data_IF_815342261151
#
_entry.id   IF_815342261151
#
_cell.length_a   1.000
_cell.length_b   1.000
_cell.length_c   1.000
_cell.angle_alpha   90.00
_cell.angle_beta   90.00
_cell.angle_gamma   90.00
#
_symmetry.space_group_name_H-M   'P 1'
#
loop_
_entity.id
_entity.type
_entity.pdbx_description
1 polymer ?
#
# COMPACT_ATOMS: atom_id res chain seq x y z
N UNK A 1 -0.53 9.74 22.95
CA UNK A 1 0.80 10.82 23.25
C UNK A 1 1.08 11.22 21.40
N UNK A 2 0.21 12.44 20.89
CA UNK A 2 0.59 12.46 19.47
C UNK A 2 2.25 13.39 19.66
N UNK A 3 2.84 13.05 19.12
CA UNK A 3 3.68 13.97 18.65
C UNK A 3 4.30 14.63 17.95
N UNK A 4 4.18 15.53 18.56
CA UNK A 4 3.70 17.01 17.79
C UNK A 4 5.45 17.46 17.65
N UNK A 5 5.88 17.22 16.07
CA UNK A 5 7.06 17.25 15.29
C UNK A 5 7.42 18.98 15.48
N UNK A 6 8.86 18.92 16.43
CA UNK A 6 9.54 20.34 16.71
C UNK A 6 9.74 21.15 15.37
N UNK A 7 8.68 21.84 14.69
CA UNK A 7 8.65 22.73 13.76
C UNK A 7 8.79 23.94 14.09
N UNK A 8 10.11 24.61 13.42
CA UNK A 8 10.95 25.91 14.35
C UNK A 8 11.08 27.07 12.90
N UNK A 9 10.68 28.20 12.83
CA UNK A 9 11.38 28.94 11.88
C UNK A 9 12.64 28.97 11.40
N UNK A 10 13.07 28.93 10.65
CA UNK A 10 14.50 29.04 10.13
C UNK A 10 15.13 30.66 9.91
N UNK A 11 13.88 31.25 10.18
CA UNK A 11 14.66 32.85 9.80
C UNK A 11 14.94 33.52 11.59
N UNK A 12 13.84 33.35 12.35
CA UNK A 12 14.04 33.98 13.77
C UNK A 12 13.79 32.56 15.02
N UNK A 13 13.94 31.21 14.68
CA UNK A 13 13.77 30.34 15.52
C UNK A 13 12.43 30.54 16.57
N UNK A 14 11.66 30.87 16.01
CA UNK A 14 10.00 30.63 16.83
C UNK A 14 9.99 29.27 16.55
N UNK A 15 9.00 29.16 17.71
CA UNK A 15 7.52 27.57 17.07
C UNK A 15 6.35 28.36 17.37
N UNK A 16 6.70 29.53 17.40
CA UNK A 16 5.44 30.18 17.42
C UNK A 16 4.91 30.52 15.98
N UNK A 17 4.12 30.11 14.56
CA UNK A 17 3.84 30.19 13.32
C UNK A 17 2.35 31.22 13.26
N UNK A 18 1.57 31.66 14.63
CA UNK A 18 0.43 32.60 14.77
C UNK A 18 -0.05 31.46 13.26
N UNK A 19 -0.87 30.73 13.60
CA UNK A 19 -1.62 29.34 12.41
C UNK A 19 -0.98 29.59 11.11
N UNK A 20 -0.07 30.27 10.75
CA UNK A 20 0.48 30.27 9.46
C UNK A 20 1.79 29.91 8.68
N UNK A 21 1.86 28.69 8.63
CA UNK A 21 3.82 28.34 8.29
C UNK A 21 3.88 28.91 7.08
N UNK A 22 5.33 28.77 6.52
CA UNK A 22 5.56 28.66 5.02
C UNK A 22 6.68 28.33 4.76
N UNK A 23 6.12 26.92 4.06
CA UNK A 23 7.15 25.83 3.50
C UNK A 23 7.62 26.04 2.43
N UNK A 24 9.14 26.17 2.54
CA UNK A 24 9.76 26.01 1.10
C UNK A 24 9.39 24.85 0.61
N UNK A 25 9.45 24.83 -1.03
CA UNK A 25 9.24 23.38 -1.88
C UNK A 25 10.34 22.67 -2.48
N UNK A 26 11.68 23.40 -2.09
CA UNK A 26 12.57 23.29 -3.09
C UNK A 26 13.97 23.06 -1.93
N UNK A 27 13.78 23.96 -0.47
CA UNK A 27 14.96 23.61 0.35
C UNK A 27 13.97 22.69 1.32
N UNK A 28 14.64 21.36 2.01
CA UNK A 28 14.63 20.60 2.82
C UNK A 28 14.36 20.86 4.43
N UNK A 29 13.29 21.02 4.79
CA UNK A 29 13.10 21.40 6.52
C UNK A 29 12.73 22.85 6.61
N UNK A 30 12.79 23.73 5.13
CA UNK A 30 12.89 24.57 5.55
C UNK A 30 11.33 25.66 5.44
N UNK A 31 11.10 26.25 6.96
CA UNK A 31 9.88 26.87 7.02
C UNK A 31 10.40 28.60 7.76
N UNK A 32 9.20 29.10 7.44
CA UNK A 32 9.59 30.63 7.84
C UNK A 32 7.93 30.77 8.42
N UNK A 33 8.25 31.94 9.26
CA UNK A 33 6.97 32.56 9.93
C UNK A 33 6.55 33.64 9.27
N UNK A 34 5.04 33.80 9.34
CA UNK A 34 4.77 34.90 8.10
C UNK A 34 5.70 36.47 8.24
N UNK A 35 6.60 36.89 9.29
CA UNK A 35 7.29 38.22 9.63
C UNK A 35 8.46 37.37 8.94
N UNK A 36 8.94 36.36 8.81
CA UNK A 36 10.23 36.41 7.70
C UNK A 36 10.38 35.75 6.46
N UNK A 37 9.03 35.19 6.39
CA UNK A 37 8.26 35.20 4.89
C UNK A 37 8.35 36.66 4.01
N UNK A 38 7.82 37.75 4.93
CA UNK A 38 6.89 39.29 4.41
C UNK A 38 8.40 39.79 4.10
N UNK A 39 9.65 39.57 5.00
CA UNK A 39 10.90 40.00 4.90
C UNK A 39 11.94 39.58 4.22
N UNK A 40 11.23 38.29 3.44
CA UNK A 40 11.99 37.30 2.65
C UNK A 40 13.50 37.43 3.02
N UNK A 41 13.35 36.45 4.20
CA UNK A 41 14.66 36.08 5.19
C UNK A 41 15.27 35.11 4.14
N UNK A 42 16.70 35.19 3.70
CA UNK A 42 17.53 34.67 3.43
C UNK A 42 18.37 34.09 3.98
N UNK A 43 19.19 32.37 3.90
CA UNK A 43 19.98 31.56 4.60
C UNK A 43 20.93 30.89 3.30
N UNK A 44 21.70 30.67 4.17
CA UNK A 44 23.00 29.65 2.86
C UNK A 44 21.82 29.07 2.50
N UNK A 45 21.18 27.95 3.07
CA UNK A 45 20.58 27.38 2.22
C UNK A 45 19.14 27.77 1.93
N UNK A 46 18.84 28.82 1.43
CA UNK A 46 17.55 29.24 1.34
C UNK A 46 17.86 30.88 0.87
N UNK A 47 17.31 30.50 -0.38
CA UNK A 47 16.80 31.98 -1.45
C UNK A 47 15.49 32.46 -1.63
N UNK A 48 15.33 33.55 -1.56
CA UNK A 48 14.16 34.36 -1.29
C UNK A 48 13.32 34.04 -2.82
N UNK A 49 13.74 33.90 -3.83
CA UNK A 49 13.05 33.23 -5.13
C UNK A 49 12.62 31.89 -4.73
N UNK A 50 12.77 31.17 -3.77
CA UNK A 50 11.83 29.99 -3.98
C UNK A 50 10.96 30.04 -3.35
N UNK A 51 10.44 28.99 -4.23
CA UNK A 51 8.76 28.94 -4.40
C UNK A 51 8.26 28.52 -2.40
N UNK A 52 7.62 29.25 -1.71
CA UNK A 52 6.99 29.02 -0.40
C UNK A 52 5.48 28.79 -0.99
N UNK A 53 5.04 27.29 0.01
CA UNK A 53 3.80 27.19 -0.04
C UNK A 53 3.03 27.60 1.41
N UNK A 54 2.15 28.33 1.38
CA UNK A 54 1.12 28.28 2.82
C UNK A 54 0.53 27.59 3.32
N UNK A 55 0.84 27.56 4.91
CA UNK A 55 0.43 26.24 5.27
C UNK A 55 -0.37 26.88 6.76
N UNK A 56 -2.10 26.98 6.40
CA UNK A 56 -2.38 27.33 7.20
C UNK A 56 -2.93 25.94 8.70
N UNK A 57 -2.82 26.82 9.60
CA UNK A 57 -3.41 25.51 10.83
C UNK A 57 -4.72 26.15 11.55
N UNK A 58 -5.51 25.13 11.64
CA UNK A 58 -6.91 25.33 12.13
C UNK A 58 -6.42 25.99 13.66
N UNK A 59 -6.51 27.38 14.25
CA UNK A 59 -6.84 27.64 15.45
C UNK A 59 -7.02 26.76 16.82
N UNK A 60 -6.27 26.27 17.49
CA UNK A 60 -6.59 25.72 18.74
C UNK A 60 -6.88 26.37 19.59
N UNK A 61 -8.20 27.01 19.43
CA UNK A 61 -8.89 27.97 20.75
C UNK A 61 -8.69 27.16 22.21
N UNK A 62 -7.46 27.49 22.79
CA UNK A 62 -7.48 26.90 23.85
C UNK A 62 -8.96 27.97 24.52
N UNK A 63 -10.44 26.73 25.10
CA UNK A 63 -11.28 28.00 25.65
C UNK A 63 -11.05 28.34 27.03
N UNK A 64 -10.32 28.12 27.53
CA UNK A 64 -10.18 28.47 28.77
C UNK A 64 -9.42 30.00 29.54
N UNK A 65 -8.44 30.47 28.00
CA UNK A 65 -8.04 31.98 28.68
C UNK A 65 -8.90 33.35 27.59
N UNK A 66 -10.35 33.11 27.55
CA UNK A 66 -10.49 34.10 26.32
C UNK A 66 -11.87 34.63 27.86
N UNK A 67 -12.23 34.42 29.18
CA UNK A 67 -13.11 34.91 29.88
C UNK A 67 -12.24 36.33 30.78
N UNK A 68 -12.29 37.41 30.05
CA UNK A 68 -11.68 38.70 30.76
C UNK A 68 -11.81 39.60 29.69
N UNK A 69 -13.25 40.40 29.94
CA UNK A 69 -13.61 42.01 29.98
C UNK A 69 -13.56 42.55 28.38
N UNK A 70 -14.50 42.90 28.25
CA UNK A 70 -14.87 44.22 27.06
C UNK A 70 -14.13 43.93 25.70
N UNK A 71 -14.88 43.53 24.85
CA UNK A 71 -14.70 43.96 23.40
C UNK A 71 -15.93 42.83 22.76
N UNK A 72 -16.97 43.03 23.36
CA UNK A 72 -18.34 42.18 22.01
C UNK A 72 -18.06 42.57 20.75
N UNK A 73 -18.67 43.97 20.66
CA UNK A 73 -18.87 44.46 19.92
C UNK A 73 -18.02 44.53 18.43
N UNK A 74 -16.77 45.12 18.60
CA UNK A 74 -15.86 45.35 17.39
C UNK A 74 -15.73 44.09 16.80
N UNK A 75 -15.64 42.36 17.81
CA UNK A 75 -15.50 41.14 17.32
C UNK A 75 -16.37 40.49 16.59
N UNK A 76 -17.56 40.73 16.93
CA UNK A 76 -18.63 40.22 16.29
C UNK A 76 -18.80 41.64 14.49
N UNK A 77 -18.52 42.82 14.46
CA UNK A 77 -18.48 43.32 13.24
C UNK A 77 -16.85 42.83 12.18
N UNK A 78 -15.85 42.45 13.22
CA UNK A 78 -15.17 41.79 12.18
C UNK A 78 -15.18 40.71 12.00
N UNK A 79 -16.04 39.62 12.55
CA UNK A 79 -16.29 37.78 12.70
C UNK A 79 -17.56 38.14 11.38
N UNK A 80 -18.29 39.33 11.46
CA UNK A 80 -19.37 38.87 10.26
C UNK A 80 -18.16 38.88 8.99
N UNK A 81 -17.68 40.03 8.58
CA UNK A 81 -16.93 40.98 7.98
C UNK A 81 -16.07 39.68 7.48
N UNK A 82 -15.42 39.11 8.23
CA UNK A 82 -14.23 37.64 8.23
C UNK A 82 -15.12 36.54 7.61
N UNK A 83 -16.18 36.47 8.22
CA UNK A 83 -17.24 35.28 7.58
C UNK A 83 -17.87 35.50 6.29
N UNK A 84 -17.88 36.74 6.16
CA UNK A 84 -18.77 37.28 4.46
C UNK A 84 -17.68 37.36 3.60
N UNK A 85 -16.38 37.61 4.20
CA UNK A 85 -15.29 37.49 2.74
C UNK A 85 -15.06 35.99 3.05
N UNK A 86 -14.96 35.20 4.08
CA UNK A 86 -14.64 33.77 3.79
C UNK A 86 -15.74 32.76 3.20
N UNK A 87 -16.84 33.10 3.14
CA UNK A 87 -18.38 32.81 2.15
C UNK A 87 -18.03 33.23 0.89
N UNK A 88 -17.88 34.53 0.65
CA UNK A 88 -17.90 35.16 -0.76
C UNK A 88 -16.65 34.15 -1.24
N UNK A 89 -15.27 34.02 -0.86
CA UNK A 89 -14.03 33.64 -1.40
C UNK A 89 -14.30 31.97 -1.48
N UNK A 90 -15.59 31.30 -0.44
CA UNK A 90 -15.69 29.84 -0.74
C UNK A 90 -17.11 29.72 -2.01
N UNK A 91 -17.27 30.68 -2.87
CA UNK A 91 -17.69 30.80 -4.06
C UNK A 91 -16.58 30.53 -4.67
N UNK A 92 -15.68 29.56 -4.38
CA UNK A 92 -15.05 28.50 -5.42
C UNK A 92 -16.57 28.12 -6.04
N UNK A 93 -16.44 28.16 -7.06
CA UNK A 93 -17.21 27.29 -8.36
C UNK A 93 -17.22 25.66 -7.57
N UNK A 94 -18.70 25.39 -7.27
CA UNK A 94 -19.18 24.13 -7.28
C UNK A 94 -17.63 23.30 -7.14
N UNK A 95 -16.76 22.41 -6.65
CA UNK A 95 -16.29 21.49 -7.15
C UNK A 95 -17.16 20.81 -8.35
N UNK A 96 -16.90 20.13 -9.58
CA UNK A 96 -17.95 19.60 -10.01
C UNK A 96 -18.51 18.21 -9.61
N UNK A 97 -19.79 18.50 -9.24
CA UNK A 97 -20.11 17.87 -8.20
C UNK A 97 -19.96 16.46 -8.29
N UNK A 98 -19.27 15.43 -7.33
CA UNK A 98 -18.65 14.14 -7.65
C UNK A 98 -20.16 13.20 -7.89
N UNK A 99 -20.61 13.49 -8.38
CA UNK A 99 -21.44 12.21 -8.69
C UNK A 99 -21.20 11.08 -7.98
N UNK A 100 -20.84 10.61 -6.98
CA UNK A 100 -20.47 9.13 -6.39
C UNK A 100 -21.34 8.63 -7.44
N UNK A 101 -20.80 8.02 -9.03
CA UNK A 101 -21.34 7.14 -9.90
C UNK A 101 -20.76 5.47 -8.69
N UNK A 102 -22.20 5.45 -8.29
CA UNK A 102 -22.24 3.91 -7.65
C UNK A 102 -21.55 3.06 -8.73
N UNK A 103 -20.91 1.85 -7.29
CA UNK A 103 -20.22 0.94 -8.54
C UNK A 103 -21.15 0.11 -9.35
N UNK A 104 -22.42 -0.29 -9.34
CA UNK A 104 -23.18 -0.13 -10.35
C UNK A 104 -23.38 0.78 -11.44
N UNK A 105 -23.14 1.52 -11.78
CA UNK A 105 -23.74 2.96 -12.63
C UNK A 105 -22.00 3.19 -13.28
N UNK A 106 -20.98 2.56 -12.46
CA UNK A 106 -19.34 2.73 -13.88
C UNK A 106 -19.11 2.37 -14.92
N UNK A 107 -19.55 2.74 -15.67
CA UNK A 107 -19.43 2.24 -17.25
C UNK A 107 -17.86 1.94 -17.69
N UNK A 108 -17.75 1.59 -18.73
CA UNK A 108 -16.78 0.33 -18.99
C UNK A 108 -15.49 0.88 -18.34
N UNK A 109 -15.14 2.23 -19.67
CA UNK A 109 -13.86 3.11 -19.49
C UNK A 109 -13.69 3.81 -17.71
N UNK A 110 -15.21 4.09 -17.10
CA UNK A 110 -15.27 4.38 -15.65
C UNK A 110 -14.38 3.10 -15.03
N UNK A 111 -14.93 2.13 -15.28
CA UNK A 111 -14.42 0.73 -14.08
C UNK A 111 -12.63 0.53 -14.15
N UNK A 112 -12.57 0.70 -15.66
CA UNK A 112 -10.85 0.56 -16.33
C UNK A 112 -10.13 1.78 -15.14
N UNK A 113 -10.50 2.76 -15.22
CA UNK A 113 -9.56 3.77 -14.91
C UNK A 113 -9.83 3.85 -13.03
N UNK A 114 -10.94 3.51 -12.98
CA UNK A 114 -11.36 2.67 -11.52
C UNK A 114 -10.22 1.87 -10.75
N UNK A 115 -10.38 0.70 -11.50
CA UNK A 115 -9.36 -0.39 -11.23
C UNK A 115 -7.71 0.04 -11.38
N UNK A 116 -7.15 0.90 -12.21
CA UNK A 116 -6.07 1.84 -12.34
C UNK A 116 -5.74 2.55 -11.33
N UNK A 117 -6.87 3.41 -10.92
CA UNK A 117 -6.49 4.59 -9.59
C UNK A 117 -6.18 3.19 -8.00
N UNK A 118 -7.01 2.24 -8.45
CA UNK A 118 -6.81 1.36 -6.84
C UNK A 118 -5.49 0.73 -7.09
N UNK A 119 -4.78 -0.07 -8.04
CA UNK A 119 -3.69 -0.69 -8.43
C UNK A 119 -3.43 -0.76 -9.65
N UNK A 120 -2.03 0.08 -9.74
CA UNK A 120 -1.28 -0.11 -11.34
C UNK A 120 -1.42 -1.11 -11.98
N UNK A 121 -1.20 -2.35 -10.72
CA UNK A 121 -0.59 -3.68 -11.19
C UNK A 121 -1.49 -4.60 -11.72
N UNK A 122 -3.16 -4.20 -11.68
CA UNK A 122 -3.82 -4.56 -12.13
C UNK A 122 -4.35 -4.67 -13.52
N UNK A 123 -3.78 -3.30 -14.40
CA UNK A 123 -3.62 -3.00 -15.82
C UNK A 123 -4.15 -4.46 -16.26
N UNK A 124 -3.40 -4.97 -17.01
CA UNK A 124 -3.51 -6.75 -17.69
C UNK A 124 -5.22 -6.70 -17.34
N UNK A 125 -5.47 -7.27 -16.23
CA UNK A 125 -6.88 -7.48 -15.57
C UNK A 125 -7.94 -6.21 -16.25
N UNK A 126 -7.59 -5.35 -15.78
CA UNK A 126 -8.15 -3.99 -16.26
C UNK A 126 -8.92 -3.86 -17.79
N UNK A 127 -7.56 -4.27 -18.68
CA UNK A 127 -7.55 -4.23 -19.71
C UNK A 127 -8.43 -5.58 -20.50
N UNK A 128 -8.46 -6.45 -19.92
CA UNK A 128 -9.08 -7.68 -20.38
C UNK A 128 -10.78 -7.71 -19.94
N UNK A 129 -11.16 -7.00 -18.64
CA UNK A 129 -12.46 -6.84 -18.24
C UNK A 129 -12.90 -5.49 -19.77
N UNK A 130 -12.00 -4.47 -20.00
CA UNK A 130 -12.51 -3.19 -20.37
C UNK A 130 -12.72 -3.98 -22.23
N UNK A 131 -12.03 -4.89 -22.62
CA UNK A 131 -12.06 -5.63 -23.67
C UNK A 131 -13.45 -6.48 -23.75
N UNK A 132 -13.82 -7.11 -22.88
CA UNK A 132 -14.97 -7.65 -22.49
C UNK A 132 -16.13 -7.04 -22.59
N UNK A 133 -16.22 -5.65 -22.06
CA UNK A 133 -17.10 -4.93 -22.39
C UNK A 133 -17.66 -4.77 -20.89
N UNK A 134 -17.11 -5.58 -19.92
CA UNK A 134 -17.67 -5.69 -18.58
C UNK A 134 -17.78 -4.51 -17.62
N UNK A 135 -19.28 -4.20 -17.45
CA UNK A 135 -19.36 -2.55 -16.84
C UNK A 135 -19.17 -3.09 -15.36
N UNK A 136 -19.39 -1.44 -13.94
CA UNK A 136 -19.52 -1.97 -12.55
C UNK A 136 -20.49 -2.97 -12.38
N UNK A 137 -21.67 -3.02 -13.13
CA UNK A 137 -23.18 -3.66 -12.79
C UNK A 137 -22.74 -5.07 -13.18
N UNK A 138 -21.93 -5.64 -14.26
CA UNK A 138 -21.89 -6.98 -15.07
C UNK A 138 -20.88 -7.57 -13.74
N UNK A 139 -19.89 -6.73 -13.56
CA UNK A 139 -18.94 -7.03 -12.37
C UNK A 139 -19.95 -7.40 -10.66
N UNK A 140 -20.94 -6.56 -10.65
CA UNK A 140 -21.33 -7.57 -9.57
C UNK A 140 -22.34 -8.52 -9.55
N UNK A 141 -22.70 -8.49 -10.87
CA UNK A 141 -23.47 -10.05 -10.90
C UNK A 141 -22.48 -11.19 -11.40
N UNK A 142 -21.26 -11.17 -11.76
CA UNK A 142 -20.32 -12.08 -12.10
C UNK A 142 -20.44 -13.55 -11.54
N UNK A 143 -21.28 -14.65 -12.14
CA UNK A 143 -20.82 -16.24 -11.81
C UNK A 143 -19.45 -16.89 -11.99
N UNK A 144 -19.05 -17.43 -10.86
CA UNK A 144 -18.47 -18.86 -11.66
C UNK A 144 -17.67 -18.53 -12.79
N UNK A 145 -18.44 -19.29 -13.99
CA UNK A 145 -18.10 -19.09 -15.60
C UNK A 145 -18.01 -17.84 -16.03
N UNK A 146 -18.53 -16.59 -15.58
CA UNK A 146 -17.81 -15.59 -16.28
C UNK A 146 -16.26 -15.11 -15.92
N UNK A 147 -16.16 -15.59 -14.55
CA UNK A 147 -14.68 -16.10 -14.29
C UNK A 147 -13.57 -16.20 -15.00
N UNK A 148 -14.25 -17.63 -14.95
CA UNK A 148 -13.44 -18.84 -15.87
C UNK A 148 -13.38 -18.24 -17.38
N UNK A 149 -14.34 -17.71 -18.05
CA UNK A 149 -14.29 -17.51 -18.96
C UNK A 149 -13.85 -16.19 -19.61
N UNK A 150 -13.17 -15.64 -18.82
CA UNK A 150 -12.58 -14.11 -19.18
C UNK A 150 -10.76 -14.67 -18.27
N UNK A 151 -10.46 -15.90 -17.88
CA UNK A 151 -9.56 -16.61 -17.72
C UNK A 151 -8.62 -15.82 -16.43
N UNK A 152 -9.41 -15.24 -15.45
CA UNK A 152 -9.08 -14.58 -14.73
C UNK A 152 -8.53 -15.14 -13.43
N UNK A 153 -7.21 -14.89 -13.03
CA UNK A 153 -6.33 -15.96 -11.71
C UNK A 153 -7.49 -16.13 -10.40
N UNK A 154 -7.41 -16.48 -9.70
CA UNK A 154 -8.06 -17.13 -8.11
C UNK A 154 -7.61 -16.00 -7.81
N UNK A 155 -6.17 -15.37 -7.58
CA UNK A 155 -6.03 -14.09 -6.76
C UNK A 155 -6.77 -12.35 -7.37
N UNK A 156 -6.96 -12.31 -8.85
CA UNK A 156 -7.44 -11.39 -9.05
C UNK A 156 -8.56 -11.60 -8.72
N UNK A 157 -9.57 -12.77 -9.22
CA UNK A 157 -10.96 -12.49 -9.01
C UNK A 157 -11.07 -12.82 -6.80
N UNK A 158 -10.05 -12.63 -6.16
CA UNK A 158 -10.57 -12.35 -4.62
C UNK A 158 -10.32 -11.18 -4.68
N UNK A 159 -9.23 -10.31 -5.56
CA UNK A 159 -9.15 -8.93 -5.31
C UNK A 159 -10.44 -8.04 -5.73
N UNK A 160 -11.25 -8.65 -6.88
CA UNK A 160 -12.12 -8.09 -7.23
C UNK A 160 -13.55 -7.87 -6.20
N UNK A 161 -13.64 -9.47 -5.83
CA UNK A 161 -14.65 -9.24 -4.93
C UNK A 161 -14.71 -8.59 -3.66
N UNK A 162 -13.49 -8.20 -2.72
CA UNK A 162 -13.10 -7.28 -1.95
C UNK A 162 -13.54 -6.48 -2.24
N UNK A 163 -13.07 -5.57 -3.06
CA UNK A 163 -13.55 -3.88 -4.21
C UNK A 163 -14.95 -3.79 -4.12
N UNK A 164 -15.20 -4.99 -4.93
CA UNK A 164 -17.09 -5.00 -4.82
C UNK A 164 -17.80 -4.88 -3.64
N UNK A 165 -17.62 -6.09 -2.58
CA UNK A 165 -17.64 -5.63 -0.88
C UNK A 165 -17.37 -4.70 -0.55
N UNK A 166 -16.47 -3.83 -0.55
CA UNK A 166 -16.31 -2.59 0.32
C UNK A 166 -16.97 -1.48 -0.55
N UNK A 167 -16.91 -1.22 -1.76
CA UNK A 167 -17.82 -0.52 -2.48
C UNK A 167 -19.41 -0.30 -2.06
N UNK A 168 -20.07 -1.58 -1.89
CA UNK A 168 -21.05 -2.04 -1.38
C UNK A 168 -21.27 -1.83 -0.15
N UNK A 169 -20.43 -2.01 0.76
CA UNK A 169 -20.52 -1.12 2.03
C UNK A 169 -20.65 0.42 2.12
N UNK A 170 -19.77 0.55 1.57
CA UNK A 170 -19.49 2.32 1.26
C UNK A 170 -20.85 3.24 1.23
N UNK A 171 -21.92 2.37 0.07
CA UNK A 171 -23.30 2.98 -0.18
C UNK A 171 -24.10 2.84 0.95
N UNK A 172 -24.18 1.66 1.64
CA UNK A 172 -24.87 1.92 3.23
C UNK A 172 -25.31 2.95 4.02
N UNK A 173 -23.44 3.48 3.82
CA UNK A 173 -23.35 4.46 5.22
C UNK A 173 -23.75 5.80 4.82
N UNK A 174 -23.79 6.45 3.48
CA UNK A 174 -24.33 7.46 2.83
C UNK A 174 -25.93 8.04 3.40
N UNK A 175 -26.88 7.16 4.20
CA UNK A 175 -27.90 8.21 3.93
C UNK A 175 -28.51 8.49 5.05
N UNK A 176 -28.09 8.38 6.29
CA UNK A 176 -28.40 8.62 7.89
C UNK A 176 -26.86 8.93 8.79
N UNK A 177 -27.07 10.43 9.18
CA UNK A 177 -26.61 10.65 10.29
C UNK A 177 -26.42 9.98 11.13
N UNK A 178 -24.90 9.34 11.09
CA UNK A 178 -24.15 8.54 11.70
C UNK A 178 -24.79 8.28 13.35
N UNK A 179 -26.12 7.69 13.82
CA UNK A 179 -25.92 6.78 14.82
C UNK A 179 -24.75 6.14 16.05
N UNK A 180 -24.77 6.20 17.29
CA UNK A 180 -23.71 5.68 18.14
C UNK A 180 -23.55 4.31 17.72
N UNK A 181 -24.97 3.28 17.16
CA UNK A 181 -25.33 2.02 17.11
C UNK A 181 -24.01 1.41 16.09
N UNK A 182 -24.22 2.09 15.03
CA UNK A 182 -23.48 1.96 13.89
C UNK A 182 -22.37 2.22 13.96
N UNK A 183 -21.53 2.69 14.40
CA UNK A 183 -20.08 2.91 14.99
C UNK A 183 -19.73 1.29 16.11
N UNK A 184 -20.71 0.77 16.91
CA UNK A 184 -20.54 -0.33 17.96
C UNK A 184 -20.55 -1.22 16.78
N UNK A 185 -21.38 -1.42 16.14
CA UNK A 185 -21.38 -2.40 14.74
C UNK A 185 -20.02 -2.91 14.53
N UNK A 186 -19.88 -1.57 13.57
CA UNK A 186 -18.46 -2.13 12.86
C UNK A 186 -17.58 -2.80 13.34
N UNK A 187 -17.32 -1.76 15.02
CA UNK A 187 -16.31 -1.88 16.07
C UNK A 187 -16.07 -3.19 16.13
N UNK A 188 -17.23 -4.11 16.24
CA UNK A 188 -17.61 -5.68 16.77
C UNK A 188 -16.99 -6.20 15.34
N UNK A 189 -17.60 -5.76 14.15
CA UNK A 189 -16.63 -6.28 12.84
C UNK A 189 -15.06 -6.49 12.70
N UNK A 190 -14.89 -5.46 13.03
CA UNK A 190 -13.62 -5.12 12.64
C UNK A 190 -12.90 -5.98 13.39
N UNK A 191 -13.08 -6.09 14.98
CA UNK A 191 -12.77 -7.14 15.93
C UNK A 191 -12.74 -8.58 15.67
N UNK A 192 -13.95 -8.69 14.98
CA UNK A 192 -13.82 -10.49 14.47
C UNK A 192 -12.94 -10.21 12.95
N UNK A 193 -12.66 -9.74 12.49
CA UNK A 193 -12.07 -9.79 11.48
C UNK A 193 -10.65 -9.64 12.08
N UNK A 194 -9.90 -8.64 12.82
CA UNK A 194 -8.96 -9.30 13.77
C UNK A 194 -8.25 -10.39 14.21
N UNK A 195 -9.20 -10.71 15.13
CA UNK A 195 -9.58 -12.35 15.25
C UNK A 195 -8.62 -13.59 14.68
N UNK A 196 -10.04 -13.02 13.48
CA UNK A 196 -9.56 -14.08 12.05
C UNK A 196 -8.79 -14.07 11.38
N UNK A 197 -7.83 -12.11 11.19
CA UNK A 197 -6.96 -13.04 10.84
C UNK A 197 -5.42 -13.11 11.63
N UNK A 198 -5.40 -13.02 12.71
CA UNK A 198 -4.75 -13.33 13.76
C UNK A 198 -4.64 -15.05 13.56
N UNK A 199 -5.96 -15.44 13.36
CA UNK A 199 -5.44 -16.91 13.39
C UNK A 199 -5.25 -17.44 12.15
N UNK A 200 -5.18 -17.08 11.20
CA UNK A 200 -4.77 -17.07 9.69
C UNK A 200 -3.56 -16.95 9.88
N UNK A 201 -2.87 -15.58 10.57
CA UNK A 201 -1.79 -15.21 10.61
C UNK A 201 -0.94 -16.82 11.41
N UNK A 202 -1.00 -17.19 12.17
CA UNK A 202 -1.00 -18.58 13.15
C UNK A 202 -0.53 -19.84 12.19
N UNK A 203 -1.70 -19.85 11.43
CA UNK A 203 -1.91 -20.92 9.97
C UNK A 203 -0.55 -20.66 9.14
N UNK A 204 -0.61 -19.78 8.85
CA UNK A 204 0.66 -19.24 7.85
C UNK A 204 2.20 -19.48 8.57
N UNK A 205 2.16 -19.05 9.79
CA UNK A 205 3.82 -19.53 10.63
C UNK A 205 3.80 -21.17 10.59
N UNK A 206 2.73 -22.14 10.55
CA UNK A 206 2.51 -23.55 10.98
C UNK A 206 3.25 -23.98 9.66
N UNK A 207 2.94 -23.38 8.49
CA UNK A 207 2.87 -23.77 6.83
C UNK A 207 4.77 -23.50 6.71
N UNK A 208 4.55 -22.07 7.02
CA UNK A 208 6.31 -21.68 6.96
C UNK A 208 7.23 -22.41 7.39
N UNK A 209 7.12 -23.15 9.07
CA UNK A 209 7.52 -24.38 9.67
C UNK A 209 7.45 -25.71 8.81
N UNK A 210 6.42 -25.78 8.09
CA UNK A 210 6.91 -27.18 7.73
C UNK A 210 7.41 -27.38 5.97
N UNK A 211 7.45 -25.96 5.57
CA UNK A 211 7.84 -25.91 4.48
C UNK A 211 9.75 -25.59 4.71
N UNK A 212 9.93 -25.64 5.61
CA UNK A 212 11.29 -24.97 6.42
C UNK A 212 12.25 -26.58 6.43
N UNK A 213 11.55 -27.38 7.37
CA UNK A 213 11.60 -28.78 7.30
C UNK A 213 11.56 -29.70 5.80
N UNK A 214 10.83 -29.39 5.21
CA UNK A 214 10.90 -30.01 4.25
C UNK A 214 11.74 -29.68 3.21
N UNK A 215 12.36 -28.19 3.19
CA UNK A 215 13.47 -27.64 2.11
C UNK A 215 14.94 -28.24 3.02
N UNK A 216 15.31 -28.44 4.24
CA UNK A 216 16.10 -29.11 5.05
C UNK A 216 16.30 -30.91 4.69
N UNK A 217 15.02 -31.38 4.38
CA UNK A 217 14.97 -32.87 4.10
C UNK A 217 15.24 -33.05 2.91
N UNK A 218 14.94 -31.89 1.41
CA UNK A 218 15.19 -31.76 0.36
C UNK A 218 16.82 -31.98 0.40
N UNK A 219 17.65 -30.94 1.22
CA UNK A 219 18.64 -31.21 1.03
C UNK A 219 19.55 -31.61 1.47
N UNK A 220 19.29 -32.77 2.60
CA UNK A 220 19.54 -34.14 3.06
C UNK A 220 19.21 -35.45 1.74
N UNK A 221 18.27 -35.23 1.47
CA UNK A 221 18.03 -36.26 0.30
C UNK A 221 19.16 -36.21 -0.72
N UNK A 222 19.40 -34.62 -1.33
CA UNK A 222 20.12 -34.58 -2.34
C UNK A 222 21.76 -35.13 -2.00
N UNK A 223 22.23 -34.79 -0.55
CA UNK A 223 23.47 -34.95 -0.64
C UNK A 223 23.31 -36.27 -0.28
N UNK A 224 22.55 -37.38 0.18
CA UNK A 224 22.95 -38.46 0.02
C UNK A 224 22.81 -39.29 -1.21
N UNK A 225 22.57 -38.69 -2.34
CA UNK A 225 22.36 -38.84 -3.33
C UNK A 225 23.35 -38.40 -3.93
N UNK A 226 24.46 -37.43 -3.84
CA UNK A 226 25.41 -36.86 -4.57
C UNK A 226 26.36 -38.30 -3.92
N UNK A 227 26.52 -38.41 -2.05
CA UNK A 227 27.74 -39.60 -1.82
C UNK A 227 27.51 -40.73 -2.49
N UNK A 228 26.00 -40.99 -2.84
CA UNK A 228 25.72 -42.59 -3.45
C UNK A 228 26.39 -42.50 -5.43
N UNK A 229 26.24 -40.85 -6.02
CA UNK A 229 26.67 -41.05 -6.71
C UNK A 229 28.18 -41.45 -6.97
N UNK A 230 28.93 -40.68 -5.92
CA UNK A 230 30.46 -40.51 -5.68
C UNK A 230 30.68 -42.27 -5.84
N UNK A 231 30.21 -42.88 -5.00
CA UNK A 231 30.17 -44.28 -4.26
C UNK A 231 30.27 -45.01 -5.70
N UNK A 232 29.42 -44.85 -6.46
CA UNK A 232 29.11 -45.58 -7.58
C UNK A 232 30.48 -45.21 -8.61
N UNK A 233 30.21 -44.27 -8.85
CA UNK A 233 31.73 -43.57 -9.70
C UNK A 233 33.18 -44.42 -9.24
N UNK A 234 33.03 -44.07 -8.27
CA UNK A 234 34.52 -45.72 -7.57
C UNK A 234 34.64 -46.75 -7.77
N UNK A 235 32.86 -47.33 -7.38
CA UNK A 235 33.14 -48.80 -7.84
C UNK A 235 33.03 -49.08 -9.56
N UNK A 236 32.69 -47.85 -10.12
CA UNK A 236 32.52 -48.19 -11.62
C UNK A 236 34.13 -48.26 -11.99
N UNK A 237 35.42 -47.29 -11.93
CA UNK A 237 36.94 -47.09 -11.77
C UNK A 237 37.15 -48.32 -11.23
N UNK A 238 37.07 -48.83 -10.48
CA UNK A 238 37.22 -50.14 -9.55
C UNK A 238 37.14 -51.00 -10.73
N UNK A 239 35.71 -51.51 -11.07
CA UNK A 239 35.49 -52.77 -12.28
C UNK A 239 36.40 -52.22 -13.67
N UNK A 240 36.27 -51.40 -13.99
CA UNK A 240 37.14 -50.92 -15.41
C UNK A 240 38.32 -51.38 -15.11
N UNK A 241 38.88 -51.02 -13.87
CA UNK A 241 40.49 -51.23 -13.61
C UNK A 241 40.69 -52.51 -13.70
N UNK A 242 39.87 -53.42 -13.34
CA UNK A 242 40.33 -54.54 -12.70
C UNK A 242 39.62 -55.58 -14.50
N UNK A 243 39.22 -55.24 -15.10
CA UNK A 243 38.78 -55.31 -16.34
C UNK A 243 39.74 -55.28 -17.38
N UNK A 244 40.72 -54.20 -17.22
CA UNK A 244 41.82 -53.95 -17.63
C UNK A 244 42.97 -55.62 -17.20
N UNK A 245 43.11 -55.23 -15.73
CA UNK A 245 44.40 -56.54 -15.46
C UNK A 245 43.54 -57.82 -16.19
N UNK A 246 42.56 -58.18 -16.27
CA UNK A 246 41.85 -58.83 -16.71
C UNK A 246 42.68 -59.39 -18.26
N UNK A 247 42.16 -58.46 -18.92
CA UNK A 247 42.45 -58.26 -20.37
C UNK A 247 44.30 -58.68 -20.57
N UNK A 248 44.98 -57.86 -19.65
CA UNK A 248 46.38 -58.22 -19.85
C UNK A 248 46.48 -59.46 -19.39
N UNK A 249 45.84 -60.19 -18.39
CA UNK A 249 46.31 -61.56 -18.12
C UNK A 249 45.82 -62.49 -19.39
N UNK A 250 44.79 -62.39 -20.08
CA UNK A 250 44.84 -62.95 -21.05
C UNK A 250 45.59 -62.84 -22.34
N UNK A 251 46.22 -61.67 -22.29
CA UNK A 251 47.07 -61.69 -23.21
C UNK A 251 48.54 -62.09 -23.45
N UNK A 252 49.02 -61.81 -21.49
CA UNK A 252 50.32 -63.08 -21.33
C UNK A 252 49.91 -64.71 -21.01
N UNK A 253 48.75 -65.12 -20.89
CA UNK A 253 48.83 -66.71 -21.42
C UNK A 253 48.73 -66.85 -22.53
N UNK A 254 48.14 -66.09 -23.57
CA UNK A 254 47.94 -66.41 -25.23
C UNK A 254 49.26 -65.91 -25.75
N UNK A 255 50.16 -65.33 -25.30
CA UNK A 255 51.42 -65.50 -25.63
C UNK A 255 52.76 -66.83 -25.17
N UNK A 256 52.07 -67.00 -23.97
CA UNK A 256 53.00 -68.09 -23.30
C UNK A 256 52.70 -69.43 -23.89
N UNK A 257 51.29 -69.73 -24.80
CA UNK A 257 50.84 -70.41 -25.36
C UNK A 257 51.33 -70.81 -26.46
N UNK A 258 51.98 -69.88 -27.04
CA UNK A 258 52.39 -69.70 -28.94
C UNK A 258 54.07 -69.74 -28.62
N UNK A 259 54.98 -69.67 -27.44
CA UNK A 259 56.05 -70.30 -28.09
C UNK A 259 56.58 -71.57 -26.83
#
# INVERSE_FOLDING_TARGET
>A
MSTQSNISCNGCYTYDFSNVRYKCQICSNYNLCLTCYNNKKQTLNHLSSHMMLRIEYPLIVNRDTFFSRQHSDQLNQLGDTYLSRYMSNLSVKPPPTRTFETFDQLTIDGLYEYLLRLDPNIQSLAENLRTHRVSGLDLINFNENDYENLNISYGEKKKLQLLIERKKLNLKVSDTTQTPDEIVELKSVIKKQEEDIQEKNKSIQQLEDILEKHEQQTQLQNAIIEQLQDAMEKQKQEMDMLLELVEQQRALISASQKS
#
